data_IF_684810106618
#
_entry.id   IF_684810106618
#
_cell.length_a   1.000
_cell.length_b   1.000
_cell.length_c   1.000
_cell.angle_alpha   90.00
_cell.angle_beta   90.00
_cell.angle_gamma   90.00
#
_symmetry.space_group_name_H-M   'P 1'
#
loop_
_entity.id
_entity.type
_entity.pdbx_description
1 polymer ?
#
# COMPACT_ATOMS: atom_id res chain seq x y z
N UNK A 1 5.72 -22.65 7.75
CA UNK A 1 6.51 -21.55 7.37
C UNK A 1 8.22 -22.24 7.17
N UNK A 2 9.08 -21.69 6.59
CA UNK A 2 10.27 -21.96 6.67
C UNK A 2 10.69 -20.96 7.92
N UNK A 3 10.88 -21.49 8.74
CA UNK A 3 11.34 -20.35 10.19
C UNK A 3 11.94 -18.99 9.82
N UNK A 4 13.10 -19.26 8.40
CA UNK A 4 13.86 -17.94 8.20
C UNK A 4 12.75 -17.25 7.26
N UNK A 5 11.84 -17.26 6.98
CA UNK A 5 10.64 -16.18 6.18
C UNK A 5 9.83 -15.38 7.12
N UNK A 6 9.54 -16.07 8.52
CA UNK A 6 9.24 -15.68 9.71
C UNK A 6 9.54 -14.59 10.16
N UNK A 7 10.77 -14.63 10.15
CA UNK A 7 12.03 -13.87 10.60
C UNK A 7 11.65 -12.29 9.62
N UNK A 8 11.93 -12.72 8.27
CA UNK A 8 12.19 -11.71 7.17
C UNK A 8 10.55 -10.98 7.22
N UNK A 9 10.08 -11.50 7.82
CA UNK A 9 8.31 -10.84 7.39
C UNK A 9 8.56 -10.03 8.86
N UNK A 10 8.73 -10.21 9.78
CA UNK A 10 8.93 -9.83 11.37
C UNK A 10 9.79 -8.42 11.19
N UNK A 11 10.57 -8.78 9.97
CA UNK A 11 11.86 -7.66 10.17
C UNK A 11 11.60 -6.70 9.67
N UNK A 12 10.52 -7.16 8.36
CA UNK A 12 9.86 -5.98 7.73
C UNK A 12 8.63 -5.01 8.33
N UNK A 13 7.92 -5.94 9.16
CA UNK A 13 6.72 -5.64 9.99
C UNK A 13 7.35 -4.41 11.25
N UNK A 14 8.49 -4.32 11.66
CA UNK A 14 9.27 -3.81 12.58
C UNK A 14 9.72 -2.24 11.62
N UNK A 15 10.31 -2.89 10.83
CA UNK A 15 11.40 -1.76 9.97
C UNK A 15 9.92 -0.99 9.60
N UNK A 16 8.23 -1.08 8.88
CA UNK A 16 7.71 -0.51 8.61
C UNK A 16 7.14 0.38 9.78
N UNK A 17 6.57 -0.23 11.01
CA UNK A 17 6.12 -0.13 12.10
C UNK A 17 7.25 1.35 12.51
N UNK A 18 8.46 1.23 12.32
CA UNK A 18 9.51 2.57 12.59
C UNK A 18 9.11 3.42 11.83
N UNK A 19 8.97 3.21 10.54
CA UNK A 19 8.24 4.08 9.28
C UNK A 19 7.67 5.13 9.42
N UNK A 20 6.32 4.22 9.86
CA UNK A 20 5.13 4.72 10.56
C UNK A 20 5.15 5.85 11.75
N UNK A 21 5.79 5.31 13.20
CA UNK A 21 6.13 5.94 14.08
C UNK A 21 5.01 5.38 14.80
N UNK A 22 4.36 4.29 15.11
CA UNK A 22 3.44 3.50 15.50
C UNK A 22 3.71 2.00 14.98
N UNK A 23 2.89 1.17 15.87
CA UNK A 23 2.70 -0.21 15.68
C UNK A 23 1.70 -0.73 15.01
N UNK A 24 1.84 -1.14 14.03
CA UNK A 24 1.35 -1.73 12.49
C UNK A 24 -0.48 -2.13 13.79
N UNK A 25 -0.30 -3.29 14.08
CA UNK A 25 -0.54 -4.47 14.42
C UNK A 25 -1.96 -4.20 15.74
N UNK A 26 -1.80 -2.92 16.58
CA UNK A 26 -2.32 -2.64 17.42
C UNK A 26 -3.83 -2.49 17.25
N UNK A 27 -4.43 -3.39 17.36
CA UNK A 27 -5.94 -3.53 18.03
C UNK A 27 -6.59 -1.98 17.58
N UNK A 28 -7.49 -1.27 16.15
CA UNK A 28 -8.02 -0.09 15.98
C UNK A 28 -9.51 -0.05 16.28
N UNK A 29 -9.47 0.46 17.54
CA UNK A 29 -11.01 1.13 17.64
C UNK A 29 -11.73 1.96 16.70
N UNK A 30 -13.15 2.50 16.65
CA UNK A 30 -13.24 3.56 15.60
C UNK A 30 -12.90 4.99 16.11
N UNK A 31 -12.27 5.14 17.34
CA UNK A 31 -11.33 6.41 17.71
C UNK A 31 -10.83 6.22 17.27
N UNK A 32 -9.57 5.09 16.96
CA UNK A 32 -8.47 5.53 16.57
C UNK A 32 -8.54 5.24 15.01
N UNK A 33 -9.82 5.11 13.55
CA UNK A 33 -9.67 5.26 13.10
C UNK A 33 -9.81 6.42 12.41
N UNK A 34 -10.53 7.81 13.15
CA UNK A 34 -10.61 8.89 12.86
C UNK A 34 -9.09 10.01 12.94
N UNK A 35 -8.78 9.39 14.20
CA UNK A 35 -7.12 9.66 14.70
C UNK A 35 -5.89 9.40 12.99
N UNK A 36 -6.08 7.91 12.77
CA UNK A 36 -5.56 7.39 11.76
C UNK A 36 -5.67 8.35 10.63
N UNK A 37 -6.86 8.82 9.85
CA UNK A 37 -7.24 9.75 8.72
C UNK A 37 -6.64 11.17 8.90
N UNK A 38 -6.56 11.81 10.70
CA UNK A 38 -6.54 12.72 10.51
C UNK A 38 -4.68 13.09 10.41
N UNK A 39 -3.89 12.20 11.15
CA UNK A 39 -2.72 11.54 11.18
C UNK A 39 -1.47 11.68 9.77
N UNK A 40 -2.55 10.68 8.79
CA UNK A 40 -2.22 11.17 7.35
C UNK A 40 -1.85 12.26 6.81
N UNK A 41 -3.52 13.03 7.26
CA UNK A 41 -3.75 14.08 6.47
C UNK A 41 -2.80 15.21 6.97
N UNK A 42 -1.59 15.14 7.88
CA UNK A 42 -0.60 15.94 8.41
C UNK A 42 0.33 15.75 7.74
N UNK A 43 0.56 14.33 7.02
CA UNK A 43 1.80 14.07 6.28
C UNK A 43 2.06 15.09 4.99
N UNK A 44 3.26 14.85 5.15
CA UNK A 44 4.05 16.01 3.88
C UNK A 44 3.82 14.61 2.28
N UNK A 45 3.85 15.11 1.08
CA UNK A 45 3.50 13.95 -0.36
C UNK A 45 5.04 13.19 0.14
N UNK A 46 6.07 13.84 0.22
CA UNK A 46 7.21 12.73 0.57
C UNK A 46 7.14 11.54 1.81
N UNK A 47 6.63 12.20 2.63
CA UNK A 47 6.66 11.49 4.46
C UNK A 47 5.45 10.43 3.83
N UNK A 48 3.77 10.61 3.07
CA UNK A 48 3.21 9.89 2.57
C UNK A 48 3.50 8.58 1.27
N UNK A 49 4.59 9.35 0.34
CA UNK A 49 5.09 8.32 -0.18
C UNK A 49 5.59 7.50 0.66
N UNK A 50 6.49 7.99 1.35
CA UNK A 50 7.51 6.46 1.99
C UNK A 50 6.46 5.68 2.82
N UNK A 51 5.37 6.18 3.21
CA UNK A 51 4.83 5.35 4.64
C UNK A 51 4.46 4.12 3.32
N UNK A 52 3.53 4.53 2.25
CA UNK A 52 2.65 3.87 1.71
C UNK A 52 4.03 3.13 0.57
N UNK A 53 4.84 3.33 0.64
CA UNK A 53 5.69 2.08 0.16
C UNK A 53 6.14 1.34 0.53
N UNK A 54 7.12 1.91 2.32
CA UNK A 54 7.10 0.85 2.92
C UNK A 54 6.26 -0.05 3.41
N UNK A 55 4.41 0.19 3.40
CA UNK A 55 3.16 -0.48 3.46
C UNK A 55 3.23 -1.77 2.58
N UNK A 56 3.46 -0.94 1.33
CA UNK A 56 3.46 -2.08 -0.03
C UNK A 56 4.70 -2.88 0.18
N UNK A 57 5.98 -2.72 0.36
CA UNK A 57 6.99 -3.52 0.74
C UNK A 57 6.77 -4.56 1.53
N UNK A 58 5.98 -4.45 2.46
CA UNK A 58 5.61 -5.73 3.49
C UNK A 58 4.65 -6.19 3.29
N UNK A 59 3.97 -5.98 2.47
CA UNK A 59 2.58 -6.36 1.71
C UNK A 59 3.30 -7.61 0.78
N UNK A 60 4.24 -7.02 -0.16
CA UNK A 60 4.88 -8.48 -1.32
C UNK A 60 5.64 -9.15 -0.24
N UNK A 61 5.91 -8.57 0.69
CA UNK A 61 6.58 -9.85 1.81
C UNK A 61 5.43 -10.79 1.73
N UNK A 62 4.52 -10.60 2.58
CA UNK A 62 3.22 -11.60 2.42
C UNK A 62 3.42 -12.24 0.97
N UNK A 63 2.84 -11.72 0.00
CA UNK A 63 2.82 -11.79 -1.45
C UNK A 63 4.15 -13.58 -1.34
N UNK A 64 5.09 -13.25 -1.28
CA UNK A 64 5.99 -13.84 -0.78
C UNK A 64 6.28 -15.34 -0.87
N UNK A 65 4.98 -15.77 -0.25
CA UNK A 65 4.67 -16.86 0.77
C UNK A 65 4.86 -18.34 -0.35
N UNK A 66 5.04 -19.01 0.43
CA UNK A 66 4.74 -20.57 -0.60
C UNK A 66 3.70 -20.61 -0.97
N UNK A 67 2.56 -21.53 -1.59
CA UNK A 67 1.31 -22.26 -1.90
C UNK A 67 1.57 -23.06 -0.72
N UNK A 68 0.35 -23.17 0.15
CA UNK A 68 0.09 -23.64 1.90
C UNK A 68 -0.49 -25.38 1.11
N UNK A 69 -0.64 -25.81 -0.15
CA UNK A 69 -0.98 -27.00 -0.22
C UNK A 69 -0.36 -28.07 0.40
N UNK A 70 0.60 -28.09 1.00
CA UNK A 70 1.96 -28.79 1.69
C UNK A 70 1.69 -28.67 3.28
N UNK A 71 1.39 -27.86 4.17
CA UNK A 71 1.71 -27.67 5.25
C UNK A 71 0.51 -27.60 6.33
N UNK A 72 -0.24 -28.54 5.65
CA UNK A 72 -1.74 -28.83 6.68
C UNK A 72 -1.40 -29.62 7.74
N UNK A 73 -2.07 -29.36 9.13
CA UNK A 73 -1.54 -29.93 10.44
C UNK A 73 -0.44 -30.02 11.28
N UNK A 74 -0.13 -28.45 11.08
CA UNK A 74 0.59 -28.02 12.50
C UNK A 74 0.22 -27.10 13.01
N UNK A 75 -0.40 -27.07 14.06
CA UNK A 75 -0.95 -26.03 14.65
C UNK A 75 -0.31 -24.66 15.26
N UNK A 76 0.82 -24.69 15.49
CA UNK A 76 1.86 -23.66 15.17
C UNK A 76 1.99 -22.87 14.09
N UNK A 77 1.96 -23.20 13.11
CA UNK A 77 2.44 -22.61 11.67
C UNK A 77 0.85 -22.23 11.00
N UNK A 78 -0.23 -22.92 11.77
CA UNK A 78 -1.79 -22.61 11.08
C UNK A 78 -2.05 -21.49 12.22
N UNK A 79 -1.28 -21.10 13.70
CA UNK A 79 -2.07 -20.15 14.69
C UNK A 79 -0.61 -18.98 13.92
N UNK A 80 0.15 -19.04 13.65
CA UNK A 80 1.16 -18.19 13.39
C UNK A 80 0.81 -17.31 12.11
N UNK A 81 -0.17 -17.89 11.43
CA UNK A 81 -0.84 -17.83 10.28
C UNK A 81 -2.09 -17.24 10.36
N UNK A 82 -2.83 -17.26 11.43
CA UNK A 82 -4.32 -16.53 11.46
C UNK A 82 -3.69 -15.33 11.99
N UNK A 83 -2.57 -15.05 12.70
CA UNK A 83 -1.75 -14.01 13.32
C UNK A 83 -1.37 -12.98 12.20
N UNK A 84 -0.48 -13.78 11.16
CA UNK A 84 -0.38 -12.89 9.96
C UNK A 84 -1.53 -12.57 9.24
N UNK A 85 -2.87 -13.49 9.03
CA UNK A 85 -4.02 -12.86 8.97
C UNK A 85 -4.67 -11.68 9.07
N UNK A 86 -4.83 -11.40 10.80
CA UNK A 86 -5.11 -10.88 11.03
C UNK A 86 -4.26 -9.04 11.13
N UNK A 87 -2.70 -9.20 11.02
CA UNK A 87 -2.04 -8.19 10.82
C UNK A 87 -1.96 -7.55 9.26
N UNK A 88 -2.75 -8.66 8.77
CA UNK A 88 -2.68 -7.96 7.04
C UNK A 88 -4.21 -7.27 6.55
N UNK A 89 -4.98 -7.42 7.62
CA UNK A 89 -6.27 -6.67 7.76
C UNK A 89 -5.42 -4.72 8.29
N UNK A 90 -5.24 -5.26 9.44
CA UNK A 90 -4.45 -3.82 9.81
C UNK A 90 -3.63 -3.17 8.96
N UNK A 91 -2.79 -3.71 8.22
CA UNK A 91 -2.17 -2.67 7.15
C UNK A 91 -2.93 -2.38 5.81
N UNK A 92 -3.94 -3.31 5.46
CA UNK A 92 -4.92 -2.96 4.51
C UNK A 92 -5.47 -1.65 4.93
N UNK A 93 -6.28 -1.67 6.23
CA UNK A 93 -6.69 -0.42 6.69
C UNK A 93 -5.60 1.20 6.60
N UNK A 94 -4.04 0.54 7.08
CA UNK A 94 -3.39 2.00 6.80
C UNK A 94 -2.78 2.27 5.45
N UNK A 95 -3.29 1.15 4.45
CA UNK A 95 -2.98 2.12 3.17
C UNK A 95 -4.31 2.30 2.53
N UNK A 96 -5.40 2.07 2.89
CA UNK A 96 -6.30 2.64 2.79
C UNK A 96 -6.30 4.16 2.81
N UNK A 97 -6.04 4.62 4.06
CA UNK A 97 -6.20 5.72 4.70
C UNK A 97 -4.86 6.61 3.81
N UNK A 98 -3.90 6.22 3.78
CA UNK A 98 -2.85 6.98 2.87
C UNK A 98 -3.23 6.91 1.15
N UNK A 99 -4.41 5.65 0.57
CA UNK A 99 -4.66 5.86 -0.84
C UNK A 99 -5.77 7.12 -0.74
N UNK A 100 -6.24 7.28 0.09
CA UNK A 100 -7.82 8.22 0.21
C UNK A 100 -7.32 9.45 0.35
N UNK A 101 -5.93 9.34 1.10
CA UNK A 101 -5.22 11.03 0.56
C UNK A 101 -4.70 11.51 -0.35
N UNK A 102 -3.57 10.33 -0.90
CA UNK A 102 -3.09 10.88 -2.56
C UNK A 102 -4.41 11.28 -3.66
N UNK A 103 -5.29 10.57 -3.30
CA UNK A 103 -6.33 10.79 -4.08
C UNK A 103 -6.95 12.38 -3.73
N UNK A 104 -6.59 12.40 -2.56
CA UNK A 104 -7.39 13.96 -1.72
C UNK A 104 -6.73 14.87 -2.45
N UNK A 105 -5.29 14.74 -2.64
CA UNK A 105 -4.52 15.65 -2.81
C UNK A 105 -3.55 15.30 -4.27
N UNK A 106 -4.86 14.93 -4.88
CA UNK A 106 -4.19 14.22 -6.46
C UNK A 106 -3.72 15.53 -7.66
N UNK A 107 -4.83 16.75 -7.25
CA UNK A 107 -4.87 17.61 -8.01
C UNK A 107 -3.47 18.63 -7.76
N UNK A 108 -2.59 18.59 -6.25
CA UNK A 108 -1.90 19.39 -6.02
C UNK A 108 -0.06 18.46 -6.53
N UNK A 109 -0.29 17.59 -6.58
CA UNK A 109 1.13 16.73 -6.87
C UNK A 109 2.02 17.00 -8.05
N UNK A 110 3.06 17.76 -7.81
CA UNK A 110 4.26 17.46 -8.77
C UNK A 110 4.55 16.40 -9.76
N UNK A 111 4.95 16.21 -10.99
CA UNK A 111 5.22 15.51 -11.93
C UNK A 111 5.67 14.20 -11.36
N UNK A 112 6.96 14.57 -10.92
CA UNK A 112 8.12 13.45 -10.34
C UNK A 112 6.82 12.57 -9.20
N UNK A 113 6.39 13.23 -8.05
CA UNK A 113 5.56 12.50 -6.90
C UNK A 113 4.79 12.26 -7.72
N UNK A 114 3.71 12.66 -8.89
CA UNK A 114 2.96 11.23 -9.66
C UNK A 114 3.27 10.20 -9.82
N UNK A 115 4.57 10.23 -10.46
CA UNK A 115 5.36 9.23 -11.38
C UNK A 115 6.18 7.72 -9.83
N UNK A 116 5.72 8.53 -8.65
CA UNK A 116 6.28 7.56 -7.46
C UNK A 116 5.31 7.04 -6.91
N UNK A 117 4.08 7.54 -7.11
CA UNK A 117 3.04 7.41 -6.50
C UNK A 117 2.47 6.47 -7.40
N UNK A 118 2.46 6.22 -8.77
CA UNK A 118 1.68 5.36 -9.79
C UNK A 118 2.90 4.28 -9.76
N UNK A 119 4.09 4.34 -9.17
CA UNK A 119 5.03 2.97 -9.48
C UNK A 119 4.93 2.40 -8.33
N UNK A 120 4.56 2.95 -6.84
CA UNK A 120 4.38 2.30 -5.47
C UNK A 120 2.60 1.57 -5.63
N UNK A 121 1.52 2.15 -6.87
CA UNK A 121 0.51 1.87 -6.60
C UNK A 121 0.28 0.72 -7.49
N UNK A 122 1.21 0.47 -8.60
CA UNK A 122 1.71 -0.78 -9.42
C UNK A 122 1.79 -1.66 -9.01
N UNK A 123 2.80 -1.65 -7.47
CA UNK A 123 3.83 -2.85 -7.16
C UNK A 123 2.68 -3.58 -6.02
N UNK A 124 2.11 -2.77 -5.82
CA UNK A 124 0.31 -2.98 -5.07
C UNK A 124 -0.51 -3.80 -5.57
N UNK A 125 -0.84 -3.52 -6.78
CA UNK A 125 -1.81 -3.88 -7.79
C UNK A 125 -0.88 -5.20 -7.84
N UNK A 126 0.08 -5.48 -8.27
CA UNK A 126 0.70 -6.75 -8.73
C UNK A 126 0.71 -7.78 -7.55
N UNK A 127 0.30 -7.35 -6.30
CA UNK A 127 0.53 -8.22 -5.22
C UNK A 127 -0.85 -8.57 -4.70
N UNK A 128 -2.41 -8.38 -6.20
CA UNK A 128 -3.55 -8.13 -5.15
C UNK A 128 -3.95 -9.52 -5.22
N UNK A 129 -3.91 -10.45 -6.51
CA UNK A 129 -4.48 -12.06 -6.42
C UNK A 129 -4.23 -12.96 -5.18
N UNK A 130 -2.58 -12.46 -5.19
CA UNK A 130 -1.49 -13.39 -3.58
C UNK A 130 -2.34 -12.70 -2.49
N UNK A 131 -2.65 -11.53 -2.34
CA UNK A 131 -3.39 -10.93 -1.29
C UNK A 131 -4.79 -11.75 -0.73
N UNK A 132 -5.86 -11.49 -2.07
CA UNK A 132 -6.94 -12.06 -1.60
C UNK A 132 -6.78 -13.94 -1.05
N UNK A 133 -5.85 -14.13 -1.36
CA UNK A 133 -5.87 -15.57 -1.11
C UNK A 133 -4.97 -15.82 0.22
N UNK A 134 -4.51 -15.00 1.03
CA UNK A 134 -4.43 -14.62 2.55
C UNK A 134 -5.29 -14.31 3.34
N UNK A 135 -6.35 -13.37 2.88
CA UNK A 135 -7.45 -12.95 3.28
C UNK A 135 -8.58 -13.54 3.02
N UNK A 136 -9.50 -14.74 4.11
CA UNK A 136 -10.88 -15.51 3.47
C UNK A 136 -12.12 -14.25 4.28
N UNK A 137 -11.44 -13.04 5.23
CA UNK A 137 -12.90 -12.35 6.02
C UNK A 137 -12.90 -10.47 4.81
N UNK A 138 -13.58 -10.00 5.55
CA UNK A 138 -13.69 -8.66 4.71
C UNK A 138 -13.47 -8.49 3.36
N UNK A 139 -14.23 -9.79 2.28
CA UNK A 139 -13.81 -9.62 1.25
C UNK A 139 -14.67 -8.38 0.12
N UNK A 140 -15.76 -7.88 0.67
CA UNK A 140 -16.61 -6.93 -0.04
C UNK A 140 -15.18 -5.48 0.37
N UNK A 141 -14.76 -5.37 1.25
CA UNK A 141 -13.79 -4.25 2.00
C UNK A 141 -13.07 -4.37 0.93
N UNK A 142 -11.79 -5.17 0.94
CA UNK A 142 -10.60 -4.97 0.53
C UNK A 142 -11.20 -5.04 -0.77
N UNK A 143 -11.98 -5.71 -1.93
CA UNK A 143 -12.53 -5.35 -3.41
C UNK A 143 -12.78 -4.10 -3.23
N UNK A 144 -13.47 -3.39 -2.28
CA UNK A 144 -13.58 -1.57 -2.69
C UNK A 144 -12.65 -0.90 -2.53
N UNK A 145 -11.36 -1.62 -1.35
CA UNK A 145 -10.31 -0.95 -1.63
C UNK A 145 -9.47 -0.70 -2.40
N UNK A 146 -9.19 -2.27 -3.49
CA UNK A 146 -8.57 -2.51 -5.14
C UNK A 146 -9.13 -1.49 -6.35
N UNK A 147 -10.56 -1.34 -5.97
CA UNK A 147 -11.34 -0.04 -6.95
C UNK A 147 -10.63 1.02 -6.63
N UNK A 148 -11.00 1.06 -5.30
CA UNK A 148 -10.00 2.71 -5.08
C UNK A 148 -8.55 2.77 -5.67
N UNK A 149 -7.78 1.64 -5.27
CA UNK A 149 -6.43 1.85 -5.75
C UNK A 149 -6.24 2.36 -7.14
N UNK A 150 -6.80 1.30 -8.16
CA UNK A 150 -6.68 1.04 -9.71
C UNK A 150 -7.07 2.84 -9.85
N UNK A 151 -8.31 3.33 -9.43
CA UNK A 151 -9.14 4.59 -9.76
C UNK A 151 -8.33 5.71 -9.38
N UNK A 152 -7.69 5.61 -8.46
CA UNK A 152 -6.37 6.69 -7.70
C UNK A 152 -4.68 6.42 -8.49
N UNK A 153 -4.82 5.41 -9.12
CA UNK A 153 -3.62 5.34 -10.01
C UNK A 153 -3.91 5.84 -11.25
N UNK A 154 -5.10 5.39 -11.99
CA UNK A 154 -5.38 5.91 -13.27
C UNK A 154 -5.97 7.07 -13.36
N UNK A 155 -6.58 8.38 -12.10
CA UNK A 155 -6.29 9.96 -12.02
C UNK A 155 -4.93 9.99 -12.29
N UNK A 156 -3.59 9.39 -11.36
CA UNK A 156 -2.78 10.08 -11.78
C UNK A 156 -1.56 9.59 -12.58
N UNK A 157 -2.15 8.50 -13.43
CA UNK A 157 -1.26 8.26 -15.08
C UNK A 157 -2.30 9.57 -15.66
N UNK A 158 -3.36 9.76 -15.84
CA UNK A 158 -3.98 10.95 -16.47
C UNK A 158 -3.26 12.33 -16.06
N UNK A 159 -3.02 12.64 -15.25
CA UNK A 159 -2.25 14.23 -14.88
C UNK A 159 -1.16 13.55 -15.27
N UNK A 160 -0.16 12.35 -15.19
CA UNK A 160 0.90 12.81 -16.16
C UNK A 160 1.23 12.66 -17.49
N UNK A 161 0.06 12.19 -17.94
CA UNK A 161 -0.09 12.41 -19.57
C UNK A 161 -0.17 13.62 -20.17
N UNK A 162 -1.70 14.72 -18.94
CA UNK A 162 -1.43 15.92 -19.32
C UNK A 162 -0.15 16.99 -19.38
N UNK A 163 0.44 16.54 -18.00
CA UNK A 163 1.57 17.48 -17.79
C UNK A 163 2.46 17.39 -18.71
N UNK A 164 2.86 16.24 -19.46
CA UNK A 164 3.92 15.55 -20.49
C UNK A 164 3.35 16.12 -21.53
N UNK A 165 2.34 16.36 -22.42
CA UNK A 165 1.56 16.91 -23.21
C UNK A 165 2.17 18.43 -23.15
N UNK A 166 1.70 18.81 -21.65
CA UNK A 166 1.65 20.41 -22.35
C UNK A 166 3.20 21.08 -21.82
N UNK A 167 4.33 19.98 -21.42
CA UNK A 167 5.75 20.33 -21.54
C UNK A 167 5.86 20.25 -22.60
N UNK A 168 5.86 19.40 -24.04
CA UNK A 168 6.11 18.96 -25.08
C UNK A 168 5.44 20.37 -25.97
N UNK A 169 3.94 20.73 -25.72
CA UNK A 169 3.92 21.87 -26.46
C UNK A 169 4.48 23.07 -25.98
N UNK A 170 4.67 23.29 -24.89
CA UNK A 170 5.30 24.70 -24.15
C UNK A 170 6.91 24.54 -25.04
N UNK A 171 7.43 23.69 -24.98
CA UNK A 171 9.10 23.31 -25.27
C UNK A 171 9.21 23.38 -26.96
N UNK A 172 7.93 22.81 -27.55
CA UNK A 172 8.04 22.48 -28.73
C UNK A 172 8.55 23.57 -30.12
N UNK A 173 7.99 25.28 -29.87
CA UNK A 173 8.13 26.56 -30.39
C UNK A 173 9.95 26.66 -30.39
N UNK A 174 10.59 26.14 -28.96
CA UNK A 174 12.18 26.56 -28.33
C UNK A 174 12.90 25.52 -29.10
N UNK A 175 12.56 24.70 -29.93
CA UNK A 175 13.56 23.50 -30.03
C UNK A 175 13.00 23.25 -31.99
N UNK A 176 12.42 24.22 -32.56
CA UNK A 176 12.46 24.25 -33.88
C UNK A 176 12.45 25.31 -34.61
N UNK A 177 13.99 26.19 -33.52
CA UNK A 177 14.15 27.59 -33.67
C UNK A 177 15.93 27.29 -33.98
#
# INVERSE_FOLDING_TARGET
MNYNRYALYLEHLLSTSRILGFFLCSTSSIIDKDRDEERVSLLTNPDLLKELDSLVSLLEEICKRPDFLHIHGNELVDGVMGLVGEDYLSIINQVLFRVKEVNQRMSGLCFDESVDFVCVLKRLEDCKEKLFAVCTRKKDFIESLWVLISETKDGLMMKIKSKSCNFFNLFMPFLCQ
#
